data_IF_368617406877
#
_entry.id   IF_368617406877
#
_cell.length_a   1.000
_cell.length_b   1.000
_cell.length_c   1.000
_cell.angle_alpha   90.00
_cell.angle_beta   90.00
_cell.angle_gamma   90.00
#
_symmetry.space_group_name_H-M   'P 1'
#
loop_
_entity.id
_entity.type
_entity.pdbx_description
1 polymer ?
#
# COMPACT_ATOMS: atom_id res chain seq x y z
N UNK A 1 -7.38 4.27 4.98
CA UNK A 1 -7.94 5.52 4.84
C UNK A 1 -7.64 6.17 3.52
N UNK A 2 -8.95 6.57 3.03
CA UNK A 2 -8.84 7.66 1.98
C UNK A 2 -9.07 8.60 2.07
N UNK A 3 -9.57 9.41 3.00
CA UNK A 3 -9.63 10.78 3.19
C UNK A 3 -10.29 11.19 4.87
N UNK A 4 -9.75 11.87 5.61
CA UNK A 4 -9.93 12.52 7.07
C UNK A 4 -11.25 13.90 6.75
N UNK A 5 -12.63 13.41 7.20
CA UNK A 5 -13.62 14.37 7.21
C UNK A 5 -13.93 15.30 8.30
N UNK A 6 -13.62 14.85 8.98
CA UNK A 6 -13.74 15.60 10.65
C UNK A 6 -12.83 15.13 11.60
N UNK A 7 -11.88 15.92 12.35
CA UNK A 7 -11.32 15.42 13.67
C UNK A 7 -11.92 16.33 14.66
N UNK A 8 -12.87 15.68 15.55
CA UNK A 8 -13.20 16.14 16.85
C UNK A 8 -12.22 15.81 18.39
N UNK A 9 -12.60 16.16 19.16
CA UNK A 9 -11.68 16.01 20.48
C UNK A 9 -11.46 14.55 20.28
N UNK A 10 -12.72 13.71 20.52
CA UNK A 10 -12.44 12.57 21.23
C UNK A 10 -13.00 11.25 19.74
N UNK A 11 -13.30 11.90 18.88
CA UNK A 11 -14.13 11.24 17.63
C UNK A 11 -12.89 11.55 16.58
N UNK A 12 -13.05 10.38 15.07
CA UNK A 12 -12.96 10.70 14.01
C UNK A 12 -13.59 10.61 13.01
N UNK A 13 -14.11 11.35 12.13
CA UNK A 13 -14.96 10.70 10.94
C UNK A 13 -13.99 10.61 9.38
N UNK A 14 -13.79 9.45 9.15
CA UNK A 14 -12.89 8.71 8.01
C UNK A 14 -13.44 7.96 6.98
N UNK A 15 -12.80 8.05 5.46
CA UNK A 15 -13.24 6.95 4.64
C UNK A 15 -12.04 6.14 4.36
N UNK A 16 -12.68 4.89 4.19
CA UNK A 16 -12.26 4.21 3.99
C UNK A 16 -12.35 3.51 2.88
N UNK A 17 -11.43 3.41 2.19
CA UNK A 17 -11.45 2.74 0.49
C UNK A 17 -11.91 1.51 0.18
N UNK A 18 -12.95 0.69 -0.67
CA UNK A 18 -13.58 -0.56 -0.96
C UNK A 18 -13.02 -0.21 -2.52
N UNK A 19 -13.55 -1.50 -3.37
CA UNK A 19 -13.44 -1.92 -4.46
C UNK A 19 -13.93 -0.46 -5.91
N UNK A 20 -15.65 -0.87 -4.73
CA UNK A 20 -16.46 0.07 -5.86
C UNK A 20 -16.84 1.47 -5.18
N UNK A 21 -16.00 1.85 -3.89
CA UNK A 21 -16.80 3.09 -3.48
C UNK A 21 -15.65 3.58 -2.59
N UNK A 22 -16.99 3.81 -1.46
CA UNK A 22 -15.55 4.44 0.34
C UNK A 22 -17.16 4.26 1.03
N UNK A 23 -16.52 3.68 2.54
CA UNK A 23 -17.48 3.98 3.71
C UNK A 23 -16.94 5.19 4.56
N UNK A 24 -18.18 5.91 5.14
CA UNK A 24 -17.68 6.79 5.62
C UNK A 24 -18.29 6.29 6.99
N UNK A 25 -17.21 5.97 8.06
CA UNK A 25 -16.88 5.35 8.91
C UNK A 25 -16.74 6.45 10.19
N UNK A 26 -16.99 6.68 11.46
CA UNK A 26 -17.06 7.43 12.82
C UNK A 26 -16.22 7.04 13.50
N UNK A 27 -15.22 6.72 14.15
CA UNK A 27 -14.18 5.45 14.78
C UNK A 27 -13.74 7.19 16.42
N UNK A 28 -14.01 6.12 17.61
CA UNK A 28 -13.46 6.74 18.73
C UNK A 28 -11.69 6.77 19.16
N UNK A 29 -10.95 7.81 19.61
CA UNK A 29 -9.73 7.38 20.18
C UNK A 29 -10.03 6.97 21.22
N UNK A 30 -8.21 5.96 21.40
CA UNK A 30 -6.83 6.14 20.62
C UNK A 30 -7.71 5.09 19.15
N UNK A 31 -6.79 5.47 18.69
CA UNK A 31 -7.70 4.68 17.23
C UNK A 31 -5.96 4.21 16.14
N UNK A 32 -6.03 3.60 15.58
CA UNK A 32 -5.49 2.70 14.63
C UNK A 32 -5.45 2.92 13.30
N UNK A 33 -4.82 4.06 12.52
CA UNK A 33 -5.45 3.88 11.12
C UNK A 33 -4.25 3.64 9.88
N UNK A 34 -4.82 2.79 8.91
CA UNK A 34 -3.55 2.48 7.86
C UNK A 34 -4.22 3.24 7.00
N UNK A 35 -3.00 3.94 6.25
CA UNK A 35 -3.34 4.99 5.04
C UNK A 35 -3.26 4.44 3.94
N UNK A 36 -3.47 4.83 2.64
CA UNK A 36 -3.27 4.46 1.45
C UNK A 36 -2.92 5.68 0.51
N UNK A 37 -2.27 5.82 -0.86
CA UNK A 37 -1.35 6.66 -1.22
C UNK A 37 -2.43 7.98 -1.93
N UNK A 38 -3.64 7.62 -1.87
CA UNK A 38 -4.65 8.16 -2.36
C UNK A 38 -5.04 9.25 -1.17
N UNK A 39 -4.73 9.40 -0.31
CA UNK A 39 -5.28 10.27 1.03
C UNK A 39 -4.38 11.19 0.61
N UNK A 40 -3.54 11.74 0.62
CA UNK A 40 -2.80 13.41 0.20
C UNK A 40 -1.46 12.99 -0.69
N UNK A 41 -1.54 14.02 -1.54
CA UNK A 41 -0.19 14.28 -2.12
C UNK A 41 1.14 14.68 -0.87
N UNK A 42 2.42 13.74 -0.44
CA UNK A 42 3.01 14.52 0.70
C UNK A 42 3.37 15.89 -0.25
N UNK A 43 3.65 16.71 0.66
CA UNK A 43 4.64 18.15 0.17
C UNK A 43 5.92 18.43 0.01
N UNK A 44 6.48 19.24 -0.35
CA UNK A 44 7.95 18.66 -0.49
C UNK A 44 8.12 19.76 0.89
N UNK A 45 9.84 19.04 1.02
CA UNK A 45 10.72 19.93 1.97
C UNK A 45 11.04 21.64 1.56
N UNK A 46 11.43 22.42 2.67
CA UNK A 46 12.07 23.18 2.64
C UNK A 46 13.42 23.36 2.88
N UNK A 47 14.45 23.94 2.26
CA UNK A 47 15.91 24.39 3.23
C UNK A 47 16.10 24.59 4.02
N UNK A 48 15.04 25.12 5.01
CA UNK A 48 15.99 25.71 6.27
C UNK A 48 14.65 24.76 6.85
N UNK A 49 13.80 23.63 7.17
CA UNK A 49 13.56 22.53 7.63
C UNK A 49 14.45 20.89 7.36
N UNK A 50 15.36 21.08 6.29
CA UNK A 50 16.36 20.35 5.76
C UNK A 50 17.49 20.31 7.13
N UNK A 51 18.13 21.96 7.21
CA UNK A 51 18.78 22.08 8.22
C UNK A 51 18.36 22.09 9.72
N UNK A 52 16.93 22.20 9.73
CA UNK A 52 16.42 22.10 11.10
C UNK A 52 16.87 20.33 11.89
N UNK A 53 16.25 19.28 10.20
CA UNK A 53 16.17 18.21 10.85
C UNK A 53 17.35 17.39 10.95
N UNK A 54 18.45 18.24 10.28
CA UNK A 54 19.86 17.58 10.63
C UNK A 54 20.19 17.85 12.17
N UNK A 55 20.09 18.93 12.69
CA UNK A 55 19.91 19.25 13.60
C UNK A 55 19.66 18.80 15.15
N UNK A 56 18.41 18.02 14.83
CA UNK A 56 17.82 17.67 15.44
C UNK A 56 17.55 16.38 16.29
N UNK A 57 17.83 15.68 17.48
CA UNK A 57 18.51 14.92 18.00
C UNK A 57 17.64 13.86 17.36
N UNK A 58 17.85 12.25 16.70
CA UNK A 58 17.41 10.86 16.58
C UNK A 58 17.44 9.99 18.30
N UNK A 59 16.48 10.11 19.00
CA UNK A 59 16.12 8.75 19.62
C UNK A 59 16.33 7.32 18.84
N UNK A 60 17.62 6.85 19.14
CA UNK A 60 18.00 5.68 18.57
C UNK A 60 17.50 4.11 19.60
N UNK A 61 16.68 3.75 19.32
CA UNK A 61 16.04 2.21 20.64
C UNK A 61 16.51 0.67 20.30
N UNK A 62 16.84 0.20 21.15
CA UNK A 62 17.46 -1.03 21.11
C UNK A 62 16.67 -1.61 21.74
N UNK A 63 16.90 -3.37 21.75
CA UNK A 63 16.23 -3.90 22.61
C UNK A 63 16.19 -4.05 23.65
N UNK A 64 17.35 -3.32 24.38
CA UNK A 64 17.17 -3.06 25.58
C UNK A 64 16.81 -1.78 26.29
N UNK A 65 16.15 -1.27 25.58
CA UNK A 65 15.19 0.23 25.87
C UNK A 65 13.72 -0.30 25.54
N UNK A 66 13.68 -1.06 25.09
CA UNK A 66 12.26 -1.86 24.71
C UNK A 66 11.71 -2.69 25.39
N UNK A 67 10.45 -2.89 26.38
CA UNK A 67 10.25 -3.81 27.32
C UNK A 67 9.83 -5.45 26.56
N UNK A 68 10.82 -5.79 25.37
CA UNK A 68 10.38 -6.65 24.61
C UNK A 68 11.52 -8.31 24.17
N UNK A 69 11.40 -9.06 24.40
CA UNK A 69 11.94 -9.86 24.51
C UNK A 69 12.51 -10.89 23.07
N UNK A 70 13.59 -11.44 22.97
CA UNK A 70 13.97 -12.03 21.54
C UNK A 70 12.83 -13.18 20.68
N UNK A 71 12.11 -13.56 22.09
CA UNK A 71 10.98 -14.53 21.40
C UNK A 71 9.50 -14.13 21.08
N UNK A 72 9.53 -12.71 20.94
CA UNK A 72 8.22 -12.08 21.06
C UNK A 72 8.68 -10.78 19.44
N UNK A 73 9.99 -11.05 18.88
CA UNK A 73 10.63 -9.72 17.82
C UNK A 73 11.45 -10.77 17.07
N UNK A 74 11.56 -10.29 15.98
CA UNK A 74 12.51 -10.71 14.83
C UNK A 74 11.88 -12.09 13.78
N UNK A 75 13.28 -12.84 13.76
CA UNK A 75 12.72 -13.51 12.94
C UNK A 75 12.45 -15.03 13.83
N UNK A 76 12.76 -15.03 14.82
CA UNK A 76 12.20 -16.40 16.15
C UNK A 76 10.80 -16.29 16.15
N UNK A 77 10.32 -15.56 16.73
CA UNK A 77 8.90 -14.96 16.90
C UNK A 77 7.91 -15.01 15.50
N UNK A 78 8.63 -14.92 14.16
CA UNK A 78 8.07 -14.66 12.72
C UNK A 78 7.15 -16.29 12.43
N UNK A 79 5.56 -15.90 12.43
CA UNK A 79 5.08 -17.45 12.21
C UNK A 79 5.46 -17.72 10.58
N UNK A 80 5.57 -16.77 9.80
CA UNK A 80 6.00 -17.06 8.69
C UNK A 80 7.27 -17.06 8.32
N UNK A 81 7.67 -17.72 7.35
CA UNK A 81 9.36 -17.95 6.87
C UNK A 81 9.50 -17.68 4.90
N UNK A 82 9.73 -16.59 4.62
CA UNK A 82 10.16 -16.83 3.43
C UNK A 82 10.85 -18.24 2.70
N UNK A 83 10.27 -19.00 1.99
CA UNK A 83 10.80 -20.40 1.63
C UNK A 83 11.54 -20.12 0.53
N UNK A 84 11.54 -19.41 -0.33
CA UNK A 84 11.66 -18.89 -1.57
C UNK A 84 11.19 -17.94 -2.87
N UNK A 85 12.31 -17.08 -3.23
CA UNK A 85 12.29 -15.68 -3.73
C UNK A 85 12.56 -16.14 -5.12
N UNK A 86 11.79 -16.24 -6.15
CA UNK A 86 11.87 -16.12 -7.58
C UNK A 86 11.47 -15.11 -8.49
N UNK A 87 12.12 -14.30 -9.30
CA UNK A 87 11.98 -13.59 -10.39
C UNK A 87 10.42 -14.06 -11.82
N UNK A 88 9.25 -13.34 -11.49
CA UNK A 88 8.42 -13.80 -12.69
C UNK A 88 9.26 -13.98 -13.97
N UNK A 89 8.55 -14.75 -14.71
CA UNK A 89 9.14 -14.49 -16.24
C UNK A 89 8.94 -13.41 -17.07
N UNK A 90 9.65 -12.83 -18.15
CA UNK A 90 9.42 -11.67 -18.47
C UNK A 90 7.97 -12.10 -19.42
N UNK A 91 6.90 -10.81 -19.80
CA UNK A 91 6.16 -11.55 -21.02
C UNK A 91 6.79 -11.72 -22.34
N UNK A 92 6.34 -12.62 -22.97
CA UNK A 92 6.65 -13.24 -24.31
C UNK A 92 6.21 -11.79 -25.44
N UNK A 93 6.92 -12.27 -26.42
CA UNK A 93 6.68 -11.47 -27.68
C UNK A 93 5.13 -11.14 -27.49
N UNK A 94 5.12 -10.02 -27.74
CA UNK A 94 3.32 -9.95 -28.36
C UNK A 94 3.01 -10.18 -29.56
N UNK A 95 2.05 -10.33 -29.97
CA UNK A 95 1.36 -11.13 -31.02
C UNK A 95 -0.02 -9.66 -32.11
N UNK A 96 0.92 -9.70 -32.93
CA UNK A 96 0.02 -8.65 -34.06
C UNK A 96 -0.93 -10.02 -34.75
N UNK A 97 -2.89 -9.76 -34.58
CA UNK A 97 -3.71 -10.19 -35.04
C UNK A 97 -3.99 -9.48 -36.72
N UNK A 98 -4.00 -10.32 -37.57
CA UNK A 98 -4.58 -10.17 -38.91
C UNK A 98 -6.16 -10.42 -39.18
N UNK A 99 -6.45 -9.47 -39.57
CA UNK A 99 -7.70 -9.77 -40.81
C UNK A 99 -8.41 -8.75 -40.74
N UNK A 100 -10.10 -9.09 -40.85
CA UNK A 100 -10.79 -8.01 -40.76
C UNK A 100 -11.16 -7.81 -39.65
N UNK A 101 -11.76 -6.16 -39.35
CA UNK A 101 -12.25 -5.68 -37.84
C UNK A 101 -12.72 -6.66 -37.30
N UNK A 102 -13.51 -6.98 -37.60
CA UNK A 102 -14.43 -8.00 -36.79
C UNK A 102 -14.00 -9.27 -36.36
N UNK A 103 -13.18 -9.85 -36.94
CA UNK A 103 -12.22 -11.05 -36.66
C UNK A 103 -11.35 -10.89 -35.22
N UNK A 104 -10.63 -9.82 -36.05
CA UNK A 104 -9.55 -9.32 -34.92
C UNK A 104 -10.08 -9.23 -33.26
N UNK A 105 -11.20 -8.60 -33.36
CA UNK A 105 -11.96 -7.77 -32.18
C UNK A 105 -12.13 -9.41 -31.47
N UNK A 106 -13.03 -10.69 -32.43
CA UNK A 106 -13.21 -11.74 -31.73
C UNK A 106 -12.04 -12.50 -31.17
N UNK A 107 -10.72 -12.02 -31.87
CA UNK A 107 -9.93 -12.90 -31.55
C UNK A 107 -9.21 -12.56 -30.10
N UNK A 108 -8.99 -10.80 -30.26
CA UNK A 108 -8.41 -10.85 -28.91
C UNK A 108 -9.16 -10.58 -27.60
N UNK A 109 -10.66 -10.81 -27.63
CA UNK A 109 -11.63 -11.10 -26.69
C UNK A 109 -11.40 -12.30 -25.83
N UNK A 110 -11.09 -13.31 -27.00
CA UNK A 110 -11.15 -14.66 -27.06
C UNK A 110 -9.54 -15.09 -26.05
N UNK A 111 -8.47 -14.23 -26.79
CA UNK A 111 -7.52 -14.66 -25.85
C UNK A 111 -7.51 -13.89 -24.39
N UNK A 112 -7.63 -13.06 -24.46
CA UNK A 112 -7.45 -11.99 -23.08
C UNK A 112 -8.35 -12.76 -22.28
N UNK A 113 -9.67 -13.19 -22.32
CA UNK A 113 -10.59 -13.89 -21.03
C UNK A 113 -9.85 -15.22 -20.96
N UNK A 114 -9.02 -16.02 -21.79
CA UNK A 114 -8.34 -17.05 -21.42
C UNK A 114 -7.26 -17.07 -20.89
N UNK A 115 -6.40 -15.45 -20.90
CA UNK A 115 -5.64 -15.54 -20.09
C UNK A 115 -6.00 -14.93 -18.66
N UNK A 116 -7.40 -14.55 -18.66
CA UNK A 116 -8.16 -14.41 -16.94
C UNK A 116 -7.64 -12.12 -17.21
N UNK A 117 -7.54 -12.30 -18.05
CA UNK A 117 -6.72 -10.28 -18.20
C UNK A 117 -8.20 -9.77 -18.31
N UNK A 118 -9.47 -10.02 -18.77
CA UNK A 118 -11.13 -10.25 -18.42
C UNK A 118 -11.88 -10.51 -17.59
#
# INVERSE_FOLDING_TARGET
MQKVRKVEEKTLTVERALEDGFEVIEVQKPCLLTAIKELNKPRYMSVGRIEEAYKKEITVWDEGSLHVTPDEVGLKASPTQVFRSFTPPPKGAGEMLAGTIPEMAGTIVAKLTEEHVL
#
